data_IF_997665017152
#
_entry.id   IF_997665017152
#
_cell.length_a   1.000
_cell.length_b   1.000
_cell.length_c   1.000
_cell.angle_alpha   90.00
_cell.angle_beta   90.00
_cell.angle_gamma   90.00
#
_symmetry.space_group_name_H-M   'P 1'
#
loop_
_entity.id
_entity.type
_entity.pdbx_description
1 polymer ?
#
# COMPACT_ATOMS: atom_id res chain seq x y z
N UNK A 1 -35.66 -21.56 23.94
CA UNK A 1 -34.24 -21.83 23.47
C UNK A 1 -34.10 -20.74 22.20
N UNK A 2 -33.19 -19.48 22.67
CA UNK A 2 -33.10 -18.30 22.93
C UNK A 2 -31.38 -18.53 22.00
N UNK A 3 -31.87 -18.20 20.46
CA UNK A 3 -30.99 -18.37 19.56
C UNK A 3 -29.91 -17.65 19.66
N UNK A 4 -28.25 -17.54 19.83
CA UNK A 4 -27.64 -16.77 19.87
C UNK A 4 -26.56 -16.75 18.97
N UNK A 5 -27.03 -15.33 18.41
CA UNK A 5 -26.81 -14.65 17.26
C UNK A 5 -25.34 -14.29 17.16
N UNK A 6 -24.32 -15.25 17.14
CA UNK A 6 -22.64 -15.26 16.68
C UNK A 6 -22.34 -13.93 15.96
N UNK A 7 -22.80 -12.80 16.82
CA UNK A 7 -22.03 -11.80 16.35
C UNK A 7 -20.66 -11.88 15.98
N UNK A 8 -20.51 -12.22 15.10
CA UNK A 8 -19.16 -12.54 14.16
C UNK A 8 -18.98 -10.82 13.95
N UNK A 9 -17.85 -10.61 14.81
CA UNK A 9 -17.04 -9.32 14.84
C UNK A 9 -16.95 -9.11 13.77
N UNK A 10 -17.14 -8.32 12.64
CA UNK A 10 -16.09 -8.57 11.36
C UNK A 10 -14.80 -7.53 11.63
N UNK A 11 -14.04 -8.14 11.24
CA UNK A 11 -12.58 -7.59 11.70
C UNK A 11 -12.85 -6.27 11.44
N UNK A 12 -12.02 -5.55 12.08
CA UNK A 12 -11.86 -3.84 11.81
C UNK A 12 -11.80 -4.04 10.14
N UNK A 13 -12.55 -3.52 9.46
CA UNK A 13 -11.93 -3.26 7.60
C UNK A 13 -11.07 -1.77 8.08
N UNK A 14 -9.30 -2.06 8.24
CA UNK A 14 -8.90 -1.03 7.91
C UNK A 14 -8.62 -0.71 6.43
N UNK A 15 -8.98 0.37 6.34
CA UNK A 15 -8.61 1.36 4.94
C UNK A 15 -8.31 0.44 3.93
N UNK A 16 -8.42 -0.24 3.27
CA UNK A 16 -7.47 -0.96 2.39
C UNK A 16 -6.72 -0.48 1.37
N UNK A 17 -6.77 0.81 1.11
CA UNK A 17 -6.10 1.44 0.83
C UNK A 17 -4.74 2.16 1.52
N UNK A 18 -4.91 2.42 2.87
CA UNK A 18 -3.94 2.91 3.64
C UNK A 18 -2.33 1.83 3.27
N UNK A 19 -1.87 1.30 3.13
CA UNK A 19 -1.08 0.12 3.16
C UNK A 19 -0.25 0.95 1.67
N UNK A 20 -1.18 0.38 0.51
CA UNK A 20 -1.13 0.96 -0.77
C UNK A 20 -0.38 2.51 -0.76
N UNK A 21 -1.15 3.64 -0.02
CA UNK A 21 -0.66 4.77 0.02
C UNK A 21 0.59 4.88 0.91
N UNK A 22 0.82 4.36 1.83
CA UNK A 22 1.86 4.80 2.44
C UNK A 22 2.99 3.91 1.84
N UNK A 23 2.71 3.10 0.52
CA UNK A 23 3.97 2.34 -0.14
C UNK A 23 4.48 3.26 -1.09
N UNK A 24 3.50 3.48 -1.86
CA UNK A 24 3.62 4.09 -2.80
C UNK A 24 4.20 5.84 -2.29
N UNK A 25 3.72 6.28 -1.12
CA UNK A 25 3.99 7.40 -0.65
C UNK A 25 5.69 7.28 -0.22
N UNK A 26 6.05 6.13 0.49
CA UNK A 26 7.26 5.95 0.95
C UNK A 26 8.23 5.75 -0.22
N UNK A 27 7.83 5.17 -1.12
CA UNK A 27 8.77 4.54 -2.66
C UNK A 27 9.05 6.21 -3.31
N UNK A 28 7.64 6.95 -3.07
CA UNK A 28 8.23 8.18 -3.87
C UNK A 28 9.61 9.35 -3.15
N UNK A 29 8.98 9.28 -1.76
CA UNK A 29 10.27 9.72 -1.08
C UNK A 29 11.58 8.78 -0.88
N UNK A 30 11.76 7.92 -1.34
CA UNK A 30 12.38 6.82 -1.22
C UNK A 30 13.51 7.21 -2.73
N UNK A 31 12.27 7.94 -3.72
CA UNK A 31 13.08 7.84 -4.87
C UNK A 31 13.67 9.48 -4.56
N UNK A 32 13.26 10.11 -4.46
CA UNK A 32 13.66 11.27 -3.97
C UNK A 32 15.09 11.43 -3.62
N UNK A 33 14.65 11.54 -2.25
CA UNK A 33 15.72 11.04 -1.23
C UNK A 33 17.49 10.08 -2.00
N UNK A 34 16.82 9.11 -2.85
CA UNK A 34 18.19 8.36 -3.51
C UNK A 34 18.42 8.89 -4.91
N UNK A 35 17.39 9.76 -5.22
CA UNK A 35 17.76 10.47 -7.00
C UNK A 35 18.56 11.57 -7.00
N UNK A 36 17.43 12.31 -5.99
CA UNK A 36 17.45 14.01 -5.96
C UNK A 36 18.46 15.06 -5.27
N UNK A 37 18.49 14.13 -3.97
CA UNK A 37 19.42 14.34 -2.98
C UNK A 37 21.22 14.46 -3.05
N UNK A 38 21.76 15.33 -2.89
CA UNK A 38 23.05 15.52 -3.02
C UNK A 38 23.90 15.28 -2.19
N UNK A 39 23.28 15.20 -0.80
CA UNK A 39 23.91 15.29 0.27
C UNK A 39 25.19 14.41 0.45
N UNK A 40 26.29 14.61 0.41
CA UNK A 40 27.53 13.89 0.53
C UNK A 40 27.08 12.63 1.39
N UNK A 41 26.92 13.00 3.01
CA UNK A 41 26.75 12.11 3.73
C UNK A 41 25.32 10.71 3.61
N UNK A 42 24.30 11.63 3.07
CA UNK A 42 23.12 11.05 2.36
C UNK A 42 23.73 9.34 1.22
N UNK A 43 24.59 10.21 0.27
CA UNK A 43 25.13 9.48 -0.66
C UNK A 43 25.42 7.49 -0.17
N UNK A 44 25.95 7.82 0.87
CA UNK A 44 26.10 6.33 1.44
C UNK A 44 24.71 5.28 1.69
N UNK A 45 23.92 6.14 1.75
CA UNK A 45 22.66 5.20 1.77
C UNK A 45 21.99 5.54 1.10
N UNK A 46 22.51 6.41 -0.38
CA UNK A 46 21.58 6.95 -0.90
C UNK A 46 20.83 5.26 -2.46
N UNK A 47 22.02 4.42 -2.39
CA UNK A 47 22.02 3.05 -2.98
C UNK A 47 20.89 2.41 -2.34
N UNK A 48 20.61 2.29 -1.44
CA UNK A 48 19.61 1.55 -0.78
C UNK A 48 18.36 2.20 -1.01
N UNK A 49 18.05 3.69 -0.67
CA UNK A 49 16.61 4.57 -1.19
C UNK A 49 16.33 4.06 -2.69
N UNK A 50 17.83 4.46 -3.39
CA UNK A 50 17.63 3.52 -5.12
C UNK A 50 17.14 2.38 -5.05
N UNK A 51 17.10 1.67 -4.38
CA UNK A 51 16.87 0.10 -4.97
C UNK A 51 15.46 -0.17 -4.33
N UNK A 52 15.41 0.52 -2.69
CA UNK A 52 14.33 0.79 -2.11
C UNK A 52 12.93 1.43 -2.93
N UNK A 53 13.28 1.97 -3.92
CA UNK A 53 12.53 2.90 -4.49
C UNK A 53 12.23 2.08 -6.18
N UNK A 54 12.99 1.69 -6.53
CA UNK A 54 13.22 0.65 -7.63
C UNK A 54 12.21 -0.73 -7.48
N UNK A 55 12.08 -0.96 -6.19
CA UNK A 55 11.24 -2.47 -5.49
C UNK A 55 9.88 -1.73 -5.33
N UNK A 56 9.20 -0.96 -4.55
CA UNK A 56 8.52 -0.71 -3.74
C UNK A 56 7.17 0.49 -4.62
N UNK A 57 7.77 1.54 -6.00
CA UNK A 57 7.02 1.80 -6.36
C UNK A 57 6.17 1.10 -7.69
N UNK A 58 7.23 -0.37 -8.11
CA UNK A 58 6.25 -1.32 -9.14
C UNK A 58 5.55 -2.07 -8.34
N UNK A 59 5.87 -2.15 -6.98
CA UNK A 59 5.04 -3.43 -6.15
C UNK A 59 3.55 -2.64 -5.33
N UNK A 60 3.95 -1.11 -5.19
CA UNK A 60 2.81 -0.43 -4.76
C UNK A 60 2.02 0.11 -5.88
N UNK A 61 2.25 -0.19 -6.72
CA UNK A 61 1.58 0.22 -8.18
C UNK A 61 0.63 -1.03 -8.70
N UNK A 62 1.40 -2.46 -8.72
CA UNK A 62 0.60 -3.33 -8.77
C UNK A 62 -0.30 -3.56 -7.46
N UNK A 63 0.46 -3.33 -6.47
CA UNK A 63 -0.76 -3.65 -5.06
C UNK A 63 -2.38 -2.38 -5.40
N UNK A 64 -2.04 -0.74 -5.84
CA UNK A 64 -3.09 -0.57 -6.09
C UNK A 64 -4.07 -1.16 -6.92
N UNK A 65 -3.68 -1.43 -8.14
CA UNK A 65 -4.43 -2.00 -9.35
C UNK A 65 -5.15 -3.68 -8.81
N UNK A 66 -4.57 -4.33 -8.37
CA UNK A 66 -5.03 -5.40 -7.40
C UNK A 66 -5.95 -5.11 -6.58
N UNK A 67 -6.10 -4.15 -5.47
CA UNK A 67 -7.00 -3.77 -4.72
C UNK A 67 -8.15 -3.22 -5.49
N UNK A 68 -7.71 -2.11 -6.58
CA UNK A 68 -8.56 -1.67 -7.20
C UNK A 68 -9.66 -2.55 -8.02
N UNK A 69 -9.24 -3.99 -8.60
CA UNK A 69 -10.04 -4.59 -8.83
C UNK A 69 -10.72 -5.46 -8.20
N UNK A 70 -10.52 -5.86 -6.96
CA UNK A 70 -11.08 -6.27 -5.33
C UNK A 70 -12.43 -5.31 -5.42
N UNK A 71 -11.85 -4.18 -5.44
CA UNK A 71 -13.28 -3.45 -4.88
C UNK A 71 -13.85 -2.73 -5.95
N UNK A 72 -13.85 -2.84 -7.37
CA UNK A 72 -15.28 -3.38 -8.69
C UNK A 72 -15.48 -4.20 -8.23
N UNK A 73 -15.24 -5.85 -8.02
CA UNK A 73 -15.53 -7.30 -7.60
C UNK A 73 -16.59 -7.16 -6.51
N UNK A 74 -16.30 -6.32 -5.25
CA UNK A 74 -16.89 -6.36 -3.83
C UNK A 74 -17.98 -5.18 -3.92
N UNK A 75 -17.95 -4.31 -4.66
CA UNK A 75 -19.31 -3.87 -5.23
C UNK A 75 -20.57 -4.10 -6.17
N UNK A 76 -20.11 -5.12 -7.41
CA UNK A 76 -20.75 -5.66 -8.31
C UNK A 76 -21.38 -7.04 -7.17
N UNK A 77 -21.33 -7.40 -6.26
CA UNK A 77 -21.50 -8.73 -5.47
C UNK A 77 -22.83 -8.17 -4.20
N UNK A 78 -22.38 -6.54 -3.61
CA UNK A 78 -22.99 -6.37 -2.86
C UNK A 78 -24.64 -5.88 -3.68
N UNK A 79 -24.79 -5.55 -4.80
CA UNK A 79 -25.78 -4.94 -5.68
C UNK A 79 -26.43 -5.84 -6.68
N UNK A 80 -26.32 -7.44 -6.13
CA UNK A 80 -27.28 -8.50 -6.81
C UNK A 80 -27.66 -8.88 -5.63
#
# INVERSE_FOLDING_TARGET
>A
MENESKNKLSPPQMSPYIFTILLIGFGLWCFWDGWITKDPEMLKHANFNRVLSAILLPWGIYDFFKLRKKQKDKKETDNK
#
